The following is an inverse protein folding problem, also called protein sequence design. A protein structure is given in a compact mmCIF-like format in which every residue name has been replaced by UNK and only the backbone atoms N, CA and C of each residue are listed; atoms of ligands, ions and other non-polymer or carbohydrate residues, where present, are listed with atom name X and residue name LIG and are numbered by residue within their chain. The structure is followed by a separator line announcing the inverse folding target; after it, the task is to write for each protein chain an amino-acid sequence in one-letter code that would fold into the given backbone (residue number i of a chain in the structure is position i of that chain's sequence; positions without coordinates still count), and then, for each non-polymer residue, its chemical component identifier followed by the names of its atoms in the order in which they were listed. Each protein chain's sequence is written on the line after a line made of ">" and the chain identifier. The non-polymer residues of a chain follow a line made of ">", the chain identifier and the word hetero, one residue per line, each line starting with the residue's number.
data_IF_732728231313
#
_entry.id   IF_732728231313
#
_cell.length_a   1.000
_cell.length_b   1.000
_cell.length_c   1.000
_cell.angle_alpha   90.00
_cell.angle_beta   90.00
_cell.angle_gamma   90.00
#
_symmetry.space_group_name_H-M   'P 1'
#
loop_
_entity.id
_entity.type
_entity.pdbx_description
1 polymer ?
#
# COMPACT_ATOMS: atom_id res chain seq x y z
N UNK A 1 41.51 25.20 98.26
CA UNK A 1 41.02 24.78 97.66
C UNK A 1 40.73 25.64 96.11
N UNK A 2 41.86 24.85 94.85
CA UNK A 2 41.76 25.49 93.77
C UNK A 2 40.23 25.84 93.12
N UNK A 3 40.10 26.92 92.28
CA UNK A 3 38.66 26.81 91.54
C UNK A 3 38.94 25.73 90.19
N UNK A 4 38.04 25.08 89.99
CA UNK A 4 38.34 23.91 89.09
C UNK A 4 36.78 24.03 88.39
N UNK A 5 36.62 25.61 87.58
CA UNK A 5 35.70 25.72 86.96
C UNK A 5 35.74 26.55 86.07
N UNK A 6 36.58 26.47 84.93
CA UNK A 6 37.12 27.41 83.88
C UNK A 6 36.27 26.74 82.50
N UNK A 7 35.15 26.97 82.34
CA UNK A 7 34.18 26.33 81.24
C UNK A 7 35.46 25.90 80.02
N UNK A 8 35.45 25.12 79.58
CA UNK A 8 36.18 24.79 78.39
C UNK A 8 35.82 25.49 77.17
N UNK A 9 36.83 26.44 76.87
CA UNK A 9 35.71 27.01 75.46
C UNK A 9 36.28 25.97 74.23
N UNK A 10 34.94 25.51 73.77
CA UNK A 10 34.80 24.80 73.06
C UNK A 10 35.44 25.42 71.72
N UNK A 11 35.99 24.79 71.36
CA UNK A 11 36.87 25.49 69.84
C UNK A 11 35.34 25.70 68.66
N UNK A 12 35.39 27.27 68.60
CA UNK A 12 34.19 27.47 67.90
C UNK A 12 35.02 27.23 65.97
N UNK A 13 34.16 26.30 65.76
CA UNK A 13 34.81 25.75 64.25
C UNK A 13 34.66 26.79 63.18
N UNK A 14 35.80 27.59 62.58
CA UNK A 14 35.68 29.11 62.08
C UNK A 14 35.52 28.52 60.49
N UNK A 15 34.58 28.52 60.24
CA UNK A 15 34.19 27.76 58.95
C UNK A 15 34.85 29.55 57.81
N UNK A 16 35.77 29.09 56.71
CA UNK A 16 36.35 30.83 55.79
C UNK A 16 34.90 30.83 55.26
N UNK A 17 33.74 31.51 55.10
CA UNK A 17 32.83 31.64 54.08
C UNK A 17 33.04 32.85 53.12
N UNK A 18 33.37 32.46 51.65
CA UNK A 18 33.81 33.04 50.63
C UNK A 18 32.72 33.32 49.36
N UNK A 19 32.37 34.58 49.11
CA UNK A 19 31.61 34.69 48.39
C UNK A 19 32.17 34.73 46.76
N UNK A 20 31.47 33.66 46.19
CA UNK A 20 31.92 33.68 44.62
C UNK A 20 31.69 34.55 43.85
N UNK A 21 31.23 35.83 43.88
CA UNK A 21 31.03 36.79 42.88
C UNK A 21 32.69 37.57 43.17
N UNK A 22 32.76 37.50 44.94
CA UNK A 22 34.31 38.28 44.78
C UNK A 22 35.16 37.42 44.46
N UNK A 23 35.11 35.89 44.81
CA UNK A 23 36.46 35.47 43.60
C UNK A 23 36.57 35.74 42.83
N UNK A 24 35.51 35.48 41.96
CA UNK A 24 35.52 35.76 40.21
C UNK A 24 35.84 36.84 40.33
N UNK A 25 35.41 38.10 41.13
CA UNK A 25 36.16 39.67 40.36
C UNK A 25 37.49 39.95 40.50
N UNK A 26 38.04 39.39 41.37
CA UNK A 26 39.31 39.22 42.19
C UNK A 26 40.67 37.79 41.58
N UNK A 27 39.81 37.38 40.59
CA UNK A 27 40.48 36.26 39.77
C UNK A 27 40.95 35.24 40.55
N UNK A 28 40.30 34.65 41.88
CA UNK A 28 40.91 34.15 43.44
C UNK A 28 40.73 32.81 42.50
N UNK A 29 41.42 31.38 42.73
CA UNK A 29 40.94 30.37 42.08
C UNK A 29 40.67 29.58 43.48
N UNK A 30 39.46 28.65 43.57
CA UNK A 30 38.97 27.72 44.41
C UNK A 30 40.06 27.11 44.90
N UNK A 31 41.32 26.96 44.10
CA UNK A 31 42.05 25.55 44.98
C UNK A 31 43.08 26.33 46.07
N UNK A 32 43.19 27.47 45.83
CA UNK A 32 44.15 28.35 46.54
C UNK A 32 43.09 28.26 48.15
N UNK A 33 42.23 28.17 48.37
CA UNK A 33 41.59 28.59 49.44
C UNK A 33 41.79 27.29 50.50
N UNK A 34 41.77 28.02 51.72
CA UNK A 34 41.57 27.28 52.72
C UNK A 34 41.39 25.59 53.27
N UNK A 35 41.51 24.79 53.58
CA UNK A 35 41.02 23.56 53.38
C UNK A 35 39.47 23.98 54.56
N UNK A 36 38.18 23.40 54.12
CA UNK A 36 37.43 23.26 54.47
C UNK A 36 36.23 24.90 54.47
N UNK A 37 37.06 25.78 53.62
CA UNK A 37 36.45 26.57 53.21
C UNK A 37 35.16 26.70 52.31
N UNK A 38 33.89 27.39 52.34
CA UNK A 38 32.78 27.48 52.29
C UNK A 38 32.66 28.38 51.21
N UNK A 39 32.67 28.14 50.03
CA UNK A 39 31.95 28.92 49.08
C UNK A 39 30.25 29.58 48.69
N UNK A 40 30.25 30.39 48.95
CA UNK A 40 28.90 31.32 49.69
C UNK A 40 28.62 31.77 47.72
N UNK A 41 26.80 31.63 47.40
CA UNK A 41 26.51 32.36 46.34
C UNK A 41 27.40 31.44 44.71
N UNK A 42 27.23 30.31 45.01
CA UNK A 42 27.92 29.89 43.70
C UNK A 42 27.03 29.65 42.80
N UNK A 43 26.99 29.97 41.81
CA UNK A 43 26.08 29.98 40.45
C UNK A 43 25.26 28.60 40.19
N UNK A 44 24.12 28.23 40.07
CA UNK A 44 23.67 26.57 39.60
C UNK A 44 24.97 25.82 38.85
N UNK A 45 24.77 26.70 37.83
CA UNK A 45 25.48 26.24 36.81
C UNK A 45 26.76 25.89 36.24
N UNK A 46 27.66 26.35 37.35
CA UNK A 46 29.13 26.32 38.39
C UNK A 46 28.78 25.56 39.04
N UNK A 47 28.15 25.36 39.96
CA UNK A 47 28.32 24.01 41.04
C UNK A 47 27.88 22.99 40.32
N UNK A 48 27.34 22.89 39.02
CA UNK A 48 26.74 21.61 38.81
C UNK A 48 27.24 20.91 37.09
N UNK A 49 28.48 21.67 36.66
CA UNK A 49 28.55 22.01 35.62
C UNK A 49 28.81 20.41 34.54
N UNK A 50 29.40 19.44 35.54
CA UNK A 50 29.75 18.25 35.29
C UNK A 50 28.44 17.67 34.70
N UNK A 51 27.46 17.82 35.96
CA UNK A 51 25.97 16.79 35.61
C UNK A 51 25.72 17.57 34.25
N UNK A 52 25.43 19.02 34.33
CA UNK A 52 24.79 19.30 33.15
C UNK A 52 25.26 18.84 31.84
N UNK A 53 26.79 18.55 32.08
CA UNK A 53 27.41 18.28 30.56
C UNK A 53 26.77 16.56 30.21
N UNK A 54 27.13 15.96 31.73
CA UNK A 54 26.67 14.46 31.44
C UNK A 54 25.19 14.16 31.06
N UNK A 55 24.11 14.83 31.51
CA UNK A 55 22.46 15.07 30.75
C UNK A 55 22.81 15.54 29.79
N UNK A 56 23.42 16.74 29.22
CA UNK A 56 23.43 16.88 28.01
C UNK A 56 23.81 15.80 27.10
N UNK A 57 25.06 15.23 27.20
CA UNK A 57 25.87 14.14 26.83
C UNK A 57 24.77 12.57 26.36
N UNK A 58 23.86 12.38 27.40
CA UNK A 58 22.69 11.30 27.41
C UNK A 58 21.81 11.31 26.58
N UNK A 59 21.46 12.92 26.64
CA UNK A 59 20.55 13.27 25.43
C UNK A 59 20.34 13.04 24.33
N UNK A 60 21.94 14.06 23.71
CA UNK A 60 22.12 13.48 22.29
C UNK A 60 22.72 12.29 22.00
N UNK A 61 22.92 11.20 23.00
CA UNK A 61 23.17 9.78 22.84
C UNK A 61 21.83 8.99 22.50
N UNK A 62 20.85 9.29 23.45
CA UNK A 62 19.15 9.19 23.12
C UNK A 62 19.05 9.16 21.61
N UNK A 63 18.88 11.17 21.34
CA UNK A 63 18.32 10.99 20.19
C UNK A 63 18.73 10.68 18.94
N UNK A 64 20.19 9.94 19.13
CA UNK A 64 20.87 9.26 18.01
C UNK A 64 20.34 7.98 18.02
N UNK A 65 20.25 7.35 18.86
CA UNK A 65 19.24 6.25 18.93
C UNK A 65 18.23 5.92 18.68
N UNK A 66 17.54 7.53 18.98
CA UNK A 66 16.24 7.21 18.44
C UNK A 66 16.29 7.77 16.98
N UNK A 67 16.95 8.62 16.17
CA UNK A 67 17.12 8.73 15.15
C UNK A 67 17.42 7.53 14.08
N UNK A 68 18.28 6.53 14.61
CA UNK A 68 18.89 5.60 14.20
C UNK A 68 17.91 4.49 13.89
N UNK A 69 16.99 4.39 14.94
CA UNK A 69 15.68 3.59 15.13
C UNK A 69 15.05 3.84 14.57
N UNK A 70 14.40 4.90 14.19
CA UNK A 70 13.37 5.88 12.94
C UNK A 70 13.90 5.22 11.80
N UNK A 71 15.17 5.32 11.19
CA UNK A 71 15.90 5.13 9.87
C UNK A 71 15.72 3.89 9.83
N UNK A 72 16.01 2.79 10.49
CA UNK A 72 16.03 1.25 10.11
C UNK A 72 14.43 1.37 9.81
N UNK A 73 13.49 1.51 10.82
CA UNK A 73 11.85 1.04 10.51
C UNK A 73 11.38 2.06 8.87
N UNK A 74 12.09 2.97 9.23
CA UNK A 74 11.61 3.57 7.73
C UNK A 74 12.30 2.77 6.41
N UNK A 75 13.35 2.27 6.26
CA UNK A 75 14.01 1.68 5.24
C UNK A 75 13.01 0.29 5.16
N UNK A 76 12.81 -0.66 6.35
CA UNK A 76 12.46 -1.82 6.08
C UNK A 76 10.81 -1.59 5.40
N UNK A 77 10.57 -0.53 6.08
CA UNK A 77 8.80 -0.18 5.42
C UNK A 77 8.83 -0.12 3.55
N UNK A 78 10.11 0.66 3.12
CA UNK A 78 10.24 0.88 2.13
C UNK A 78 10.49 -0.04 1.45
N UNK A 79 11.60 -1.15 2.23
CA UNK A 79 11.74 -2.25 1.16
C UNK A 79 10.48 -3.46 1.08
N UNK A 80 10.00 -3.30 2.19
CA UNK A 80 8.83 -4.62 2.03
C UNK A 80 7.37 -3.50 1.25
N UNK A 81 7.25 -2.35 0.90
CA UNK A 81 6.27 -2.25 -0.34
C UNK A 81 7.14 -2.01 -1.38
N UNK A 82 8.59 -2.30 -1.80
CA UNK A 82 9.05 -2.39 -2.88
C UNK A 82 9.02 -4.04 -3.39
N UNK A 83 9.59 -4.50 -2.55
CA UNK A 83 9.15 -6.57 -2.54
C UNK A 83 7.75 -6.85 -3.32
N UNK A 84 6.61 -5.79 -2.52
CA UNK A 84 5.30 -6.33 -2.51
C UNK A 84 4.89 -5.50 -4.20
N UNK A 85 5.33 -4.68 -4.36
CA UNK A 85 4.88 -3.79 -5.86
C UNK A 85 5.53 -4.46 -7.15
N UNK A 86 6.76 -5.31 -6.47
CA UNK A 86 7.81 -6.62 -7.92
C UNK A 86 7.02 -7.39 -7.69
N UNK A 87 6.31 -8.27 -6.71
CA UNK A 87 5.70 -9.25 -6.68
C UNK A 87 4.41 -9.14 -7.67
N UNK A 88 3.53 -8.08 -7.28
CA UNK A 88 2.61 -7.87 -8.40
C UNK A 88 2.44 -7.63 -9.57
N UNK A 89 3.84 -7.02 -9.78
CA UNK A 89 4.28 -6.65 -11.01
C UNK A 89 4.51 -8.20 -12.05
N UNK A 90 5.21 -8.96 -11.41
CA UNK A 90 5.50 -10.42 -11.70
C UNK A 90 4.33 -10.86 -12.19
N UNK A 91 3.23 -10.96 -11.42
CA UNK A 91 2.17 -12.10 -11.14
C UNK A 91 1.07 -11.07 -11.99
N UNK A 92 1.00 -9.81 -12.55
CA UNK A 92 0.60 -9.35 -13.86
C UNK A 92 1.21 -9.53 -15.02
N UNK A 93 2.63 -9.48 -14.52
CA UNK A 93 3.16 -10.17 -16.18
C UNK A 93 2.82 -11.32 -16.02
N UNK A 94 2.99 -12.55 -15.34
CA UNK A 94 3.06 -13.91 -15.85
C UNK A 94 1.29 -14.11 -16.48
N UNK A 95 0.48 -13.54 -15.73
CA UNK A 95 -1.42 -13.53 -15.79
C UNK A 95 -1.37 -12.50 -17.53
N UNK A 96 -0.32 -11.56 -17.95
CA UNK A 96 -0.50 -11.33 -19.09
C UNK A 96 -0.34 -12.34 -20.37
N UNK A 97 1.05 -12.78 -19.74
CA UNK A 97 1.83 -13.51 -20.85
C UNK A 97 0.86 -15.06 -20.98
N UNK A 98 0.52 -15.42 -19.88
CA UNK A 98 -1.11 -16.52 -20.44
C UNK A 98 -2.03 -16.66 -20.95
N UNK A 99 -2.69 -15.04 -20.28
CA UNK A 99 -3.59 -14.72 -20.94
C UNK A 99 -3.43 -14.49 -22.59
N UNK A 100 -2.27 -14.02 -23.29
CA UNK A 100 -1.83 -13.63 -24.69
C UNK A 100 -1.09 -14.81 -25.40
N UNK A 101 -1.01 -15.97 -24.63
CA UNK A 101 -0.68 -17.21 -25.17
C UNK A 101 -2.19 -17.78 -25.75
N UNK A 102 -3.18 -17.76 -24.89
CA UNK A 102 -4.53 -18.59 -24.98
C UNK A 102 -5.23 -17.64 -26.24
N UNK A 103 -4.83 -16.38 -27.00
CA UNK A 103 -5.83 -15.50 -27.01
C UNK A 103 -7.25 -14.80 -26.17
N UNK A 104 -6.92 -14.82 -24.83
CA UNK A 104 -7.74 -14.62 -23.69
C UNK A 104 -8.27 -12.76 -23.43
N UNK A 105 -9.17 -12.58 -23.36
CA UNK A 105 -9.44 -11.04 -23.46
C UNK A 105 -10.20 -10.69 -22.25
N UNK A 106 -9.57 -9.75 -21.40
CA UNK A 106 -10.90 -9.59 -20.34
C UNK A 106 -11.23 -8.28 -20.69
N UNK A 107 -12.76 -8.77 -19.94
CA UNK A 107 -13.46 -7.58 -20.17
C UNK A 107 -14.41 -7.14 -18.74
N UNK A 108 -14.66 -5.74 -19.00
CA UNK A 108 -15.58 -5.74 -17.70
C UNK A 108 -16.92 -4.76 -18.57
N UNK A 109 -17.78 -4.67 -17.58
CA UNK A 109 -19.23 -4.22 -18.64
C UNK A 109 -19.69 -3.46 -16.84
N UNK A 110 -20.32 -2.48 -17.20
CA UNK A 110 -21.07 -1.20 -16.54
C UNK A 110 -21.53 -0.46 -17.19
N UNK A 111 -23.15 -0.37 -16.65
CA UNK A 111 -23.81 1.30 -16.69
C UNK A 111 -23.78 0.77 -18.49
N UNK A 112 -24.31 -0.13 -19.07
CA UNK A 112 -24.39 -0.80 -20.48
C UNK A 112 -23.26 -0.34 -21.78
N UNK A 113 -22.17 -0.71 -20.67
CA UNK A 113 -20.70 -0.43 -21.49
C UNK A 113 -19.56 -1.71 -21.26
N UNK A 114 -19.29 -1.91 -22.57
CA UNK A 114 -17.97 -2.76 -22.41
C UNK A 114 -16.72 -2.27 -22.78
N UNK A 115 -15.89 -2.57 -21.31
CA UNK A 115 -14.71 -2.09 -21.62
C UNK A 115 -13.53 -3.54 -22.36
N UNK A 116 -13.14 -3.46 -22.90
CA UNK A 116 -12.50 -4.93 -22.82
C UNK A 116 -10.84 -4.77 -22.97
N UNK A 117 -9.82 -5.39 -22.57
CA UNK A 117 -8.43 -4.64 -22.69
C UNK A 117 -8.11 -4.57 -24.12
N UNK A 118 -6.91 -3.45 -24.38
CA UNK A 118 -6.16 -3.59 -25.55
C UNK A 118 -6.08 -4.11 -26.19
N UNK A 119 -5.38 -5.85 -25.98
CA UNK A 119 -5.13 -7.00 -26.69
C UNK A 119 -6.32 -7.03 -27.40
N UNK A 120 -7.53 -7.31 -27.20
CA UNK A 120 -9.23 -7.47 -27.91
C UNK A 120 -8.92 -6.88 -28.95
N UNK A 121 -8.85 -5.24 -29.08
CA UNK A 121 -9.26 -4.28 -30.01
C UNK A 121 -7.98 -4.46 -30.85
N UNK A 122 -6.68 -4.42 -30.29
CA UNK A 122 -5.76 -4.89 -31.80
C UNK A 122 -6.15 -6.35 -32.22
N UNK A 123 -6.21 -7.26 -31.49
CA UNK A 123 -6.29 -8.55 -31.97
C UNK A 123 -7.45 -8.48 -33.09
N UNK A 124 -8.54 -7.37 -33.37
CA UNK A 124 -9.66 -7.46 -33.83
C UNK A 124 -8.98 -6.07 -35.42
N UNK A 125 -8.12 -5.72 -34.72
CA UNK A 125 -7.91 -4.52 -35.90
C UNK A 125 -8.94 -3.19 -35.82
N UNK A 126 -9.66 -3.30 -34.60
CA UNK A 126 -10.31 -1.84 -33.62
C UNK A 126 -9.81 -0.90 -32.99
N UNK A 127 -10.28 0.10 -33.23
CA UNK A 127 -9.69 1.27 -32.41
C UNK A 127 -10.36 0.81 -30.76
N UNK A 128 -9.35 1.41 -29.81
CA UNK A 128 -9.27 1.41 -28.52
C UNK A 128 -10.29 1.87 -27.77
N UNK A 129 -11.67 1.70 -28.00
CA UNK A 129 -13.02 2.71 -27.41
C UNK A 129 -13.86 1.77 -26.90
N UNK A 130 -14.31 1.89 -25.63
CA UNK A 130 -15.60 1.22 -25.32
C UNK A 130 -16.51 1.06 -25.54
N UNK A 131 -17.44 -0.14 -25.96
CA UNK A 131 -17.88 -0.22 -26.66
C UNK A 131 -19.26 -0.44 -26.31
N UNK A 132 -20.49 0.81 -26.41
CA UNK A 132 -21.83 0.56 -25.79
C UNK A 132 -22.54 -0.61 -26.10
N UNK A 133 -23.39 -1.19 -25.17
CA UNK A 133 -24.47 -2.58 -25.37
C UNK A 133 -25.28 -2.71 -26.44
N UNK A 134 -25.01 -1.74 -27.63
CA UNK A 134 -26.28 -1.36 -28.34
C UNK A 134 -25.10 -1.94 -29.58
N UNK A 135 -23.31 -1.76 -29.57
CA UNK A 135 -22.57 -2.35 -30.58
C UNK A 135 -22.46 -3.54 -30.25
N UNK A 136 -22.45 -4.04 -29.66
CA UNK A 136 -21.91 -5.45 -28.84
C UNK A 136 -23.35 -6.22 -29.44
N UNK A 137 -24.74 -5.56 -29.01
CA UNK A 137 -25.86 -6.60 -29.61
C UNK A 137 -25.73 -6.88 -31.39
N UNK A 138 -25.08 -5.90 -31.48
CA UNK A 138 -25.26 -5.56 -33.26
C UNK A 138 -24.45 -6.81 -33.88
N UNK A 139 -22.98 -7.27 -33.29
CA UNK A 139 -22.07 -7.67 -33.51
C UNK A 139 -22.38 -9.00 -33.07
N UNK A 140 -23.67 -9.83 -32.52
CA UNK A 140 -24.04 -10.90 -32.02
C UNK A 140 -24.91 -11.47 -33.11
N UNK A 141 -24.37 -12.83 -33.41
CA UNK A 141 -25.73 -13.69 -34.46
C UNK A 141 -27.15 -13.34 -34.34
N UNK A 142 -28.11 -13.40 -34.73
CA UNK A 142 -29.55 -13.05 -34.62
C UNK A 142 -30.09 -14.50 -34.26
N UNK A 143 -29.63 -15.53 -34.34
CA UNK A 143 -30.33 -16.71 -33.58
C UNK A 143 -29.67 -16.38 -32.61
N UNK A 144 -28.68 -16.10 -31.53
CA UNK A 144 -28.34 -15.61 -30.25
C UNK A 144 -28.86 -15.03 -29.83
N UNK A 145 -29.22 -13.85 -30.45
CA UNK A 145 -29.29 -12.45 -29.53
C UNK A 145 -30.55 -12.24 -28.45
N UNK A 146 -31.73 -13.36 -28.74
CA UNK A 146 -32.76 -13.43 -27.49
C UNK A 146 -32.33 -14.20 -25.81
N UNK A 147 -30.93 -15.10 -26.43
CA UNK A 147 -30.31 -15.77 -26.02
C UNK A 147 -29.66 -15.10 -24.67
N UNK A 148 -28.60 -14.12 -25.61
CA UNK A 148 -28.53 -12.95 -25.16
C UNK A 148 -28.90 -11.67 -23.93
N UNK A 149 -29.93 -11.09 -24.53
CA UNK A 149 -31.06 -10.37 -24.30
C UNK A 149 -31.48 -10.72 -22.48
N UNK A 150 -31.78 -12.16 -22.82
CA UNK A 150 -32.57 -12.75 -21.52
C UNK A 150 -30.79 -13.17 -20.63
N UNK A 151 -29.88 -13.51 -20.72
CA UNK A 151 -28.53 -13.36 -20.06
C UNK A 151 -28.37 -11.95 -19.29
N UNK A 152 -28.64 -10.72 -20.14
CA UNK A 152 -28.65 -9.50 -19.43
C UNK A 152 -29.66 -9.44 -18.73
N UNK A 153 -30.43 -9.85 -18.82
CA UNK A 153 -31.72 -9.55 -17.93
C UNK A 153 -31.47 -10.03 -16.45
N UNK A 154 -31.11 -11.51 -16.84
CA UNK A 154 -30.61 -11.88 -15.12
C UNK A 154 -28.97 -11.36 -15.10
N UNK A 155 -28.69 -10.83 -15.46
CA UNK A 155 -26.97 -10.32 -14.71
C UNK A 155 -27.87 -8.74 -14.35
N UNK A 156 -28.50 -7.74 -15.20
CA UNK A 156 -28.96 -6.68 -14.36
C UNK A 156 -30.05 -6.81 -13.15
N UNK A 157 -30.87 -7.99 -12.96
CA UNK A 157 -31.44 -8.29 -11.88
C UNK A 157 -30.69 -8.98 -10.81
N UNK A 158 -29.39 -8.97 -10.99
CA UNK A 158 -28.27 -9.19 -9.71
C UNK A 158 -28.85 -11.15 -9.93
N UNK A 159 -29.66 -11.55 -10.16
CA UNK A 159 -29.89 -13.06 -10.15
C UNK A 159 -28.44 -14.07 -10.68
N UNK A 160 -27.48 -13.62 -11.58
CA UNK A 160 -26.70 -14.33 -11.90
C UNK A 160 -24.97 -14.32 -11.64
N UNK A 161 -24.76 -15.04 -10.61
CA UNK A 161 -23.57 -14.64 -10.11
C UNK A 161 -22.34 -15.59 -11.05
N UNK A 162 -22.54 -16.18 -11.83
CA UNK A 162 -21.42 -16.62 -12.58
C UNK A 162 -21.84 -17.24 -13.97
N UNK A 163 -21.32 -17.20 -14.71
CA UNK A 163 -22.06 -17.27 -16.64
C UNK A 163 -20.76 -18.29 -17.42
N UNK A 164 -20.71 -19.16 -18.07
CA UNK A 164 -20.12 -19.06 -19.03
C UNK A 164 -21.23 -19.72 -20.31
N UNK A 165 -20.75 -19.13 -21.71
CA UNK A 165 -21.67 -19.32 -22.71
C UNK A 165 -20.83 -19.11 -24.16
N UNK A 166 -21.35 -19.95 -25.30
CA UNK A 166 -20.69 -19.24 -26.47
C UNK A 166 -21.64 -18.71 -27.34
N UNK A 167 -21.08 -17.73 -27.89
CA UNK A 167 -21.81 -16.73 -29.08
C UNK A 167 -20.48 -16.90 -30.55
N UNK A 168 -21.75 -16.76 -31.47
CA UNK A 168 -21.50 -16.17 -32.70
C UNK A 168 -21.03 -14.68 -32.89
N UNK A 169 -20.01 -14.29 -32.84
CA UNK A 169 -20.14 -12.58 -33.07
C UNK A 169 -19.02 -12.19 -34.05
N UNK A 170 -19.85 -11.03 -34.95
CA UNK A 170 -18.73 -10.63 -35.89
C UNK A 170 -18.27 -9.14 -35.58
N UNK A 171 -17.56 -9.25 -34.50
CA UNK A 171 -16.79 -7.90 -33.98
C UNK A 171 -16.07 -6.98 -35.08
N UNK A 172 -15.30 -7.65 -35.76
CA UNK A 172 -14.53 -7.06 -37.17
C UNK A 172 -15.47 -6.75 -38.39
N UNK A 173 -16.61 -7.11 -38.54
CA UNK A 173 -17.69 -7.03 -39.90
C UNK A 173 -16.81 -8.03 -40.80
N UNK A 174 -15.63 -9.06 -40.50
CA UNK A 174 -15.26 -9.69 -41.29
C UNK A 174 -15.72 -11.10 -41.72
N UNK A 175 -17.33 -11.64 -40.76
CA UNK A 175 -17.95 -12.65 -40.26
C UNK A 175 -18.18 -12.89 -39.51
N UNK A 176 -18.94 -14.38 -38.81
CA UNK A 176 -18.88 -14.75 -37.80
C UNK A 176 -18.05 -15.56 -37.02
N UNK A 177 -17.33 -15.03 -35.54
CA UNK A 177 -16.77 -16.11 -35.55
C UNK A 177 -17.19 -16.38 -34.00
N UNK A 178 -16.82 -17.96 -33.36
CA UNK A 178 -17.31 -18.22 -32.36
C UNK A 178 -16.20 -18.01 -31.17
N UNK A 179 -17.10 -17.13 -30.54
CA UNK A 179 -16.18 -17.15 -28.81
C UNK A 179 -17.37 -17.42 -27.85
N UNK A 180 -16.53 -17.36 -26.81
CA UNK A 180 -16.52 -17.71 -25.38
C UNK A 180 -16.66 -17.18 -23.88
N UNK A 181 -17.61 -16.40 -23.67
CA UNK A 181 -17.73 -15.40 -22.45
C UNK A 181 -17.68 -16.31 -21.33
N UNK A 182 -16.76 -15.62 -20.26
CA UNK A 182 -16.75 -16.36 -18.81
C UNK A 182 -16.58 -15.21 -18.25
N UNK A 183 -18.20 -14.95 -17.34
CA UNK A 183 -18.23 -13.70 -16.61
C UNK A 183 -18.86 -13.80 -15.20
N UNK A 184 -18.42 -13.22 -14.32
CA UNK A 184 -18.98 -13.29 -12.70
C UNK A 184 -19.59 -11.99 -12.49
N UNK A 185 -20.45 -11.90 -11.90
CA UNK A 185 -20.54 -10.44 -11.26
C UNK A 185 -19.87 -10.36 -9.81
N UNK A 186 -19.19 -8.95 -10.02
CA UNK A 186 -18.43 -7.85 -8.62
C UNK A 186 -19.84 -7.57 -7.85
N UNK A 187 -19.85 -8.34 -6.47
CA UNK A 187 -20.35 -7.83 -5.50
C UNK A 187 -19.67 -7.04 -4.99
N UNK A 188 -19.70 -5.88 -5.08
CA UNK A 188 -18.79 -4.83 -4.41
C UNK A 188 -19.84 -4.42 -2.77
N UNK A 189 -19.33 -5.37 -1.88
CA UNK A 189 -20.25 -4.60 -0.22
C UNK A 189 -19.70 -3.65 -0.02
N UNK A 190 -19.11 -2.49 -0.94
CA UNK A 190 -18.89 -1.17 -0.24
C UNK A 190 -19.37 -0.12 -0.50
N UNK A 191 -20.50 -0.26 -1.40
CA UNK A 191 -21.10 1.28 -1.74
C UNK A 191 -22.67 0.96 -1.86
N UNK A 192 -23.01 0.28 -0.98
CA UNK A 192 -24.54 0.24 -0.22
C UNK A 192 -25.07 1.44 0.16
N UNK A 193 -23.96 2.76 -0.08
CA UNK A 193 -24.38 4.42 0.79
C UNK A 193 -24.73 4.85 -0.04
N UNK A 194 -24.91 4.80 -1.96
CA UNK A 194 -25.56 5.44 -2.95
C UNK A 194 -26.48 4.53 -3.49
N UNK A 195 -28.04 5.00 -3.51
CA UNK A 195 -28.96 3.77 -4.05
C UNK A 195 -28.98 3.67 -5.57
N UNK A 196 -28.34 3.32 -6.39
CA UNK A 196 -27.38 3.91 -7.82
C UNK A 196 -26.58 2.40 -7.93
N UNK A 197 -26.93 1.22 -7.45
CA UNK A 197 -26.20 -0.09 -7.97
C UNK A 197 -26.14 -0.13 -8.89
N UNK A 198 -24.97 0.42 -9.96
CA UNK A 198 -24.74 -0.59 -11.31
C UNK A 198 -23.90 -1.66 -11.05
N UNK A 199 -24.39 -2.46 -11.52
CA UNK A 199 -24.28 -4.01 -11.57
C UNK A 199 -23.11 -4.04 -12.13
N UNK A 200 -21.79 -4.33 -11.67
CA UNK A 200 -20.74 -4.34 -12.77
C UNK A 200 -20.49 -6.12 -13.01
N UNK A 201 -20.14 -6.62 -13.95
CA UNK A 201 -19.34 -7.87 -14.66
C UNK A 201 -18.22 -7.63 -14.76
N UNK A 202 -17.23 -8.36 -14.64
CA UNK A 202 -16.03 -8.89 -14.84
C UNK A 202 -16.08 -9.93 -15.69
N UNK A 203 -14.93 -10.13 -16.78
CA UNK A 203 -15.37 -11.70 -17.60
C UNK A 203 -13.75 -11.70 -18.39
N UNK A 204 -13.86 -12.95 -18.92
CA UNK A 204 -12.76 -13.10 -19.83
C UNK A 204 -13.49 -13.53 -21.03
N UNK A 205 -13.05 -13.46 -22.17
CA UNK A 205 -13.87 -13.66 -23.71
C UNK A 205 -12.48 -14.20 -24.80
N UNK A 206 -12.65 -15.12 -25.31
CA UNK A 206 -11.79 -16.12 -25.60
C UNK A 206 -12.11 -16.16 -27.57
N UNK A 207 -11.82 -16.76 -28.75
CA UNK A 207 -12.10 -16.50 -29.59
C UNK A 207 -11.57 -18.31 -29.67
N UNK A 208 -12.81 -18.87 -29.77
CA UNK A 208 -13.01 -20.53 -29.82
C UNK A 208 -13.50 -20.98 -31.56
N UNK A 209 -13.36 -20.34 -31.99
CA UNK A 209 -13.33 -20.58 -34.00
C UNK A 209 -12.50 -21.91 -34.15
N UNK A 210 -11.33 -21.92 -34.20
CA UNK A 210 -10.25 -22.74 -34.23
C UNK A 210 -10.54 -24.41 -33.65
N UNK A 211 -11.04 -23.97 -32.22
CA UNK A 211 -11.75 -25.27 -31.33
C UNK A 211 -13.15 -25.87 -32.45
N UNK A 212 -13.89 -24.98 -32.94
CA UNK A 212 -15.29 -25.53 -33.47
C UNK A 212 -14.93 -25.95 -34.92
N UNK A 213 -13.97 -25.57 -35.08
CA UNK A 213 -13.35 -25.98 -36.87
C UNK A 213 -12.98 -27.68 -36.97
N UNK A 214 -11.99 -27.48 -35.42
CA UNK A 214 -11.38 -28.83 -35.25
C UNK A 214 -12.82 -30.43 -34.86
N UNK A 215 -13.35 -29.58 -33.78
CA UNK A 215 -14.49 -30.41 -33.58
C UNK A 215 -15.18 -30.64 -34.45
N UNK A 216 -15.48 -29.81 -35.74
CA UNK A 216 -16.30 -30.16 -36.88
C UNK A 216 -15.82 -30.84 -37.83
N UNK A 217 -14.64 -31.13 -38.18
CA UNK A 217 -13.79 -31.95 -38.58
C UNK A 217 -13.43 -33.20 -38.33
N UNK A 218 -13.58 -33.84 -37.21
CA UNK A 218 -13.72 -34.82 -36.55
C UNK A 218 -14.77 -35.47 -36.66
N UNK A 219 -15.89 -34.85 -36.29
CA UNK A 219 -17.41 -35.12 -36.76
C UNK A 219 -17.18 -35.53 -38.07
N UNK A 220 -16.96 -35.03 -39.00
CA UNK A 220 -17.04 -35.01 -40.29
C UNK A 220 -16.22 -36.36 -41.15
N UNK A 221 -14.83 -36.69 -40.25
CA UNK A 221 -14.02 -37.78 -40.28
C UNK A 221 -15.22 -38.97 -39.38
N UNK A 222 -15.52 -39.31 -38.27
CA UNK A 222 -16.35 -40.28 -38.09
C UNK A 222 -17.45 -41.00 -38.56
N UNK A 223 -18.13 -39.59 -39.39
CA UNK A 223 -19.14 -39.88 -40.18
C UNK A 223 -19.05 -40.62 -41.75
N UNK A 224 -17.67 -40.80 -41.51
CA UNK A 224 -17.20 -41.19 -43.25
C UNK A 224 -16.27 -42.41 -43.06
N UNK A 225 -16.26 -42.86 -41.97
CA UNK A 225 -15.48 -44.35 -40.98
C UNK A 225 -17.03 -45.17 -40.99
#
# INVERSE_FOLDING_TARGET
>A
TPPSDFPQIEESNKAYVFDYGVLERWSIDSSKLPEGAIIANMPFVVQYKYYIWAAGFILVVMLLLLFSYQRKRYIQEALHKKDAQEKLKREKTFLSFALDSGNIFAFRYSKGVFEFDNRFYHYLGMPCVPMKIEEFQDAIHPEELDNFLRDRNLLDSGFLSRKVTQRRCNFNKKGYEWWEFRYAQNKNEKDSVSGDEAVEVSGLCLNIQRIKDTENSLIAARRKA
#
